data_IF_528129481080
#
_entry.id   IF_528129481080
#
_cell.length_a   1.000
_cell.length_b   1.000
_cell.length_c   1.000
_cell.angle_alpha   90.00
_cell.angle_beta   90.00
_cell.angle_gamma   90.00
#
_symmetry.space_group_name_H-M   'P 1'
#
loop_
_entity.id
_entity.type
_entity.pdbx_description
1 polymer ?
#
# COMPACT_ATOMS: atom_id res chain seq x y z
N UNK A 1 43.48 -56.24 -6.44
CA UNK A 1 42.91 -57.06 -5.27
C UNK A 1 41.90 -56.26 -4.27
N UNK A 2 41.98 -55.32 -3.99
CA UNK A 2 41.34 -54.09 -3.36
C UNK A 2 39.90 -53.60 -3.29
N UNK A 3 39.70 -53.45 -4.70
CA UNK A 3 38.65 -52.20 -5.12
C UNK A 3 37.61 -53.15 -5.45
N UNK A 4 37.40 -54.80 -5.40
CA UNK A 4 36.24 -55.70 -5.39
C UNK A 4 35.70 -55.60 -4.05
N UNK A 5 36.22 -55.50 -3.01
CA UNK A 5 35.75 -55.79 -1.56
C UNK A 5 34.98 -54.74 -0.74
N UNK A 6 35.36 -53.08 -1.00
CA UNK A 6 34.80 -52.07 -0.85
C UNK A 6 33.23 -51.82 -1.48
N UNK A 7 32.97 -52.38 -2.51
CA UNK A 7 31.65 -52.60 -3.75
C UNK A 7 30.83 -53.18 -2.97
N UNK A 8 31.19 -54.51 -2.59
CA UNK A 8 30.60 -55.47 -2.00
C UNK A 8 30.06 -55.23 -0.44
N UNK A 9 30.68 -54.33 -0.03
CA UNK A 9 30.66 -53.72 1.70
C UNK A 9 29.52 -52.68 1.45
N UNK A 10 29.60 -51.93 0.70
CA UNK A 10 28.67 -50.74 0.25
C UNK A 10 27.58 -50.90 -0.02
N UNK A 11 27.34 -52.12 -1.09
CA UNK A 11 26.06 -52.54 -1.59
C UNK A 11 25.23 -53.42 -0.49
N UNK A 12 26.34 -54.47 0.42
CA UNK A 12 25.77 -54.53 1.53
C UNK A 12 24.68 -53.50 2.71
N UNK A 13 24.77 -52.43 3.05
CA UNK A 13 24.82 -51.55 3.62
C UNK A 13 23.06 -50.61 2.83
N UNK A 14 23.29 -50.99 1.27
CA UNK A 14 22.29 -50.81 0.67
C UNK A 14 20.92 -51.49 0.90
N UNK A 15 21.40 -52.62 1.25
CA UNK A 15 20.40 -53.56 1.61
C UNK A 15 19.70 -53.87 2.94
N UNK A 16 20.50 -53.93 3.93
CA UNK A 16 20.57 -53.52 5.46
C UNK A 16 19.01 -52.91 5.99
N UNK A 17 19.10 -51.83 5.35
CA UNK A 17 18.01 -50.84 5.64
C UNK A 17 16.49 -51.51 5.60
N UNK A 18 16.21 -52.45 4.60
CA UNK A 18 15.02 -53.67 4.15
C UNK A 18 15.00 -54.33 5.24
N UNK A 19 14.47 -53.84 5.92
CA UNK A 19 13.63 -54.48 7.49
C UNK A 19 12.32 -54.68 7.31
N UNK A 20 11.45 -55.54 6.54
CA UNK A 20 10.00 -56.07 6.69
C UNK A 20 9.70 -54.66 7.83
N UNK A 21 8.60 -54.22 8.31
CA UNK A 21 7.69 -53.76 8.65
C UNK A 21 7.62 -52.61 9.03
N UNK A 22 6.90 -52.23 7.70
CA UNK A 22 5.83 -50.86 7.45
C UNK A 22 5.85 -50.32 6.15
N UNK A 23 4.64 -51.54 5.87
CA UNK A 23 3.83 -51.12 4.81
C UNK A 23 3.33 -49.71 4.84
N UNK A 24 3.76 -48.65 3.50
CA UNK A 24 3.54 -47.15 3.47
C UNK A 24 1.55 -47.74 3.38
N UNK A 25 1.58 -47.64 5.19
CA UNK A 25 -0.41 -47.22 5.74
C UNK A 25 0.27 -45.50 4.85
N UNK A 26 0.04 -45.35 3.09
CA UNK A 26 -0.99 -44.71 3.24
C UNK A 26 -1.98 -44.73 4.29
N UNK A 27 -1.95 -43.69 5.34
CA UNK A 27 -3.09 -43.37 6.02
C UNK A 27 -3.92 -42.97 5.21
N UNK A 28 -5.08 -43.75 5.25
CA UNK A 28 -6.23 -43.29 4.37
C UNK A 28 -6.25 -41.35 4.32
N UNK A 29 -5.65 -40.87 3.78
CA UNK A 29 -5.80 -39.30 3.70
C UNK A 29 -7.17 -39.03 4.34
N UNK A 30 -6.97 -38.51 5.42
CA UNK A 30 -7.86 -38.33 6.30
C UNK A 30 -9.09 -37.82 5.79
N UNK A 31 -9.81 -38.59 5.14
CA UNK A 31 -11.02 -38.11 4.52
C UNK A 31 -11.36 -36.41 5.16
N UNK A 32 -11.46 -35.90 4.65
CA UNK A 32 -11.69 -34.28 5.57
C UNK A 32 -12.90 -34.46 5.50
N UNK A 33 -13.58 -34.60 6.78
CA UNK A 33 -14.73 -34.63 6.60
C UNK A 33 -15.79 -33.69 6.41
N UNK A 34 -16.21 -34.01 5.38
CA UNK A 34 -17.44 -32.65 4.92
C UNK A 34 -18.57 -32.49 5.39
N UNK A 35 -18.62 -32.36 6.59
CA UNK A 35 -19.88 -32.32 7.76
C UNK A 35 -21.02 -31.89 7.06
N UNK A 36 -21.47 -31.68 5.46
CA UNK A 36 -22.28 -31.59 4.65
C UNK A 36 -21.96 -32.60 3.57
N UNK A 37 -23.35 -33.52 3.62
CA UNK A 37 -23.23 -34.65 2.31
C UNK A 37 -23.22 -34.38 1.18
N UNK A 38 -24.71 -33.23 1.33
CA UNK A 38 -24.88 -33.02 -0.06
C UNK A 38 -25.88 -31.19 0.42
N UNK A 39 -25.49 -30.50 -0.91
CA UNK A 39 -25.47 -29.07 -0.94
C UNK A 39 -26.87 -28.69 -2.49
N UNK A 40 -27.62 -28.25 -2.41
CA UNK A 40 -28.26 -28.73 -3.44
C UNK A 40 -29.42 -27.21 -3.30
N UNK A 41 -29.65 -26.61 -4.29
CA UNK A 41 -30.65 -25.63 -4.60
C UNK A 41 -31.06 -25.85 -5.80
N UNK A 42 -32.61 -25.60 -5.58
CA UNK A 42 -33.62 -25.60 -6.77
C UNK A 42 -33.36 -25.22 -8.02
N UNK A 43 -33.15 -25.10 -8.72
CA UNK A 43 -32.95 -24.61 -10.21
C UNK A 43 -31.54 -24.54 -10.67
N UNK A 44 -31.19 -24.83 -9.93
CA UNK A 44 -29.27 -24.84 -10.08
C UNK A 44 -29.01 -26.38 -10.25
N UNK A 45 -28.12 -26.94 -11.61
CA UNK A 45 -27.17 -28.13 -11.99
C UNK A 45 -26.25 -27.94 -10.56
N UNK A 46 -26.04 -29.35 -9.76
CA UNK A 46 -25.20 -30.02 -9.49
C UNK A 46 -23.71 -29.54 -9.41
N UNK A 47 -23.36 -29.57 -10.98
CA UNK A 47 -21.88 -29.14 -11.76
C UNK A 47 -21.72 -27.73 -11.51
N UNK A 48 -22.70 -26.85 -10.75
CA UNK A 48 -22.64 -25.16 -10.73
C UNK A 48 -22.20 -25.14 -9.10
N UNK A 49 -22.39 -26.31 -8.35
CA UNK A 49 -22.31 -25.92 -6.83
C UNK A 49 -20.77 -26.80 -5.90
N UNK A 50 -20.12 -25.73 -5.68
CA UNK A 50 -19.02 -25.95 -5.11
C UNK A 50 -18.94 -26.48 -3.69
N UNK A 51 -18.68 -27.47 -3.53
CA UNK A 51 -18.65 -27.68 -1.49
C UNK A 51 -17.26 -27.76 -1.11
N UNK A 52 -16.17 -26.65 -0.70
CA UNK A 52 -15.07 -26.99 -0.33
C UNK A 52 -14.99 -27.01 1.66
N UNK A 53 -14.20 -26.74 2.43
CA UNK A 53 -13.53 -26.84 3.45
C UNK A 53 -14.47 -26.42 4.63
N UNK A 54 -14.53 -24.88 3.90
CA UNK A 54 -15.52 -24.33 4.58
C UNK A 54 -15.55 -23.00 3.67
N UNK A 55 -16.31 -23.19 2.45
CA UNK A 55 -16.28 -22.59 1.18
C UNK A 55 -17.67 -23.28 0.30
N UNK A 56 -19.10 -22.66 0.40
CA UNK A 56 -19.88 -23.44 -0.82
C UNK A 56 -19.46 -22.21 -2.01
N UNK A 57 -19.41 -22.74 -3.24
CA UNK A 57 -19.92 -21.74 -4.07
C UNK A 57 -20.96 -22.24 -4.97
N UNK A 58 -22.24 -21.05 -5.05
CA UNK A 58 -22.97 -21.67 -5.83
C UNK A 58 -22.87 -20.80 -7.26
N UNK A 59 -22.84 -21.02 -8.84
CA UNK A 59 -23.28 -20.05 -9.36
C UNK A 59 -24.78 -20.48 -10.15
N UNK A 60 -25.16 -19.67 -10.04
CA UNK A 60 -26.43 -19.04 -10.88
C UNK A 60 -26.55 -19.28 -12.28
N UNK A 61 -27.59 -20.29 -13.11
CA UNK A 61 -27.80 -20.26 -14.86
C UNK A 61 -28.15 -18.93 -14.93
N UNK A 62 -28.32 -18.45 -16.00
CA UNK A 62 -28.99 -16.84 -17.05
C UNK A 62 -30.27 -17.39 -16.33
N UNK A 63 -30.85 -18.66 -16.71
CA UNK A 63 -32.61 -18.57 -16.18
C UNK A 63 -33.31 -19.04 -15.06
N UNK A 64 -32.36 -18.69 -13.95
CA UNK A 64 -32.61 -18.98 -12.76
C UNK A 64 -34.01 -18.23 -11.93
N UNK A 65 -35.07 -18.88 -11.75
CA UNK A 65 -36.37 -18.08 -11.80
C UNK A 65 -36.25 -17.56 -9.90
N UNK A 66 -35.34 -18.00 -9.31
CA UNK A 66 -35.63 -17.44 -7.81
C UNK A 66 -35.45 -16.43 -7.50
N UNK A 67 -34.61 -15.35 -8.39
CA UNK A 67 -34.29 -14.32 -8.21
C UNK A 67 -33.50 -13.98 -7.49
N UNK A 68 -33.07 -12.71 -6.44
CA UNK A 68 -32.48 -12.72 -5.14
C UNK A 68 -32.21 -13.52 -4.36
N UNK A 69 -33.23 -14.80 -4.30
CA UNK A 69 -33.89 -15.73 -2.94
C UNK A 69 -33.33 -16.80 -3.69
N UNK A 70 -32.24 -18.03 -2.85
CA UNK A 70 -31.88 -19.02 -2.03
C UNK A 70 -32.49 -19.66 -0.87
N UNK A 71 -32.79 -21.18 -1.46
CA UNK A 71 -33.20 -21.99 -0.47
C UNK A 71 -32.59 -23.20 -0.97
N UNK A 72 -31.84 -23.48 0.03
CA UNK A 72 -30.67 -24.40 -0.01
C UNK A 72 -31.44 -25.98 -0.03
N UNK A 73 -31.32 -26.82 -0.41
CA UNK A 73 -31.85 -28.43 0.36
C UNK A 73 -30.18 -29.01 0.99
N UNK A 74 -30.15 -28.74 1.93
CA UNK A 74 -28.94 -29.18 2.87
C UNK A 74 -28.65 -30.78 3.38
N UNK A 75 -27.74 -31.36 3.49
CA UNK A 75 -28.35 -32.77 3.81
C UNK A 75 -26.52 -33.10 4.58
N UNK A 76 -26.85 -32.71 5.93
CA UNK A 76 -26.20 -32.93 6.94
C UNK A 76 -25.24 -34.29 7.09
N UNK A 77 -23.79 -35.10 7.90
CA UNK A 77 -23.88 -35.99 8.52
C UNK A 77 -24.51 -36.25 9.69
N UNK A 78 -24.64 -37.16 10.12
CA UNK A 78 -25.02 -37.75 11.13
C UNK A 78 -24.88 -37.36 12.73
N UNK A 79 -25.16 -36.39 13.34
CA UNK A 79 -24.62 -35.73 14.28
C UNK A 79 -24.59 -34.06 14.21
N UNK A 80 -24.89 -33.96 13.25
CA UNK A 80 -24.66 -32.68 12.74
C UNK A 80 -25.76 -31.83 12.58
N UNK A 81 -26.41 -30.67 12.57
CA UNK A 81 -27.11 -30.09 12.12
C UNK A 81 -27.24 -28.58 11.85
N UNK A 82 -27.65 -27.71 11.57
CA UNK A 82 -27.84 -25.77 11.51
C UNK A 82 -28.68 -25.23 11.92
N UNK A 83 -28.93 -24.28 12.35
CA UNK A 83 -29.77 -22.68 12.70
C UNK A 83 -29.66 -22.00 11.84
N UNK A 84 -28.58 -22.04 10.87
CA UNK A 84 -28.72 -20.77 9.84
C UNK A 84 -30.08 -20.78 9.00
N UNK A 85 -30.45 -19.33 9.41
CA UNK A 85 -31.27 -18.63 8.38
C UNK A 85 -31.24 -19.07 6.64
N UNK A 86 -30.20 -19.36 6.49
CA UNK A 86 -29.79 -20.18 4.98
C UNK A 86 -31.01 -21.64 5.17
N UNK A 87 -30.87 -22.19 6.06
CA UNK A 87 -31.93 -22.92 6.19
C UNK A 87 -33.74 -23.07 5.74
N UNK A 88 -34.12 -22.06 6.58
CA UNK A 88 -35.72 -20.81 5.72
C UNK A 88 -35.19 -20.54 4.31
N UNK A 89 -34.04 -20.22 4.05
CA UNK A 89 -34.32 -19.78 2.53
C UNK A 89 -33.48 -18.46 2.49
N UNK A 90 -32.54 -17.17 2.39
CA UNK A 90 -32.16 -16.20 2.15
C UNK A 90 -32.06 -14.98 0.91
N UNK A 91 -32.52 -13.84 1.15
CA UNK A 91 -31.80 -12.68 0.40
C UNK A 91 -30.57 -12.64 -0.04
N UNK A 92 -29.80 -12.79 -1.48
CA UNK A 92 -28.16 -12.69 -1.49
C UNK A 92 -27.21 -11.53 -1.80
N UNK A 93 -28.19 -10.85 -2.34
CA UNK A 93 -27.68 -9.53 -2.73
C UNK A 93 -27.19 -8.86 -2.00
N UNK A 94 -25.71 -8.40 -2.08
CA UNK A 94 -24.71 -7.56 -0.95
C UNK A 94 -24.52 -8.33 0.38
N UNK A 95 -24.79 -9.34 0.61
CA UNK A 95 -25.12 -10.28 1.95
C UNK A 95 -23.56 -10.76 2.11
N UNK A 96 -23.13 -10.80 3.60
CA UNK A 96 -22.69 -11.91 3.71
C UNK A 96 -23.50 -13.02 4.22
N UNK A 97 -23.27 -14.66 3.81
CA UNK A 97 -24.24 -15.66 4.30
C UNK A 97 -23.17 -16.68 4.75
N UNK A 98 -23.54 -16.88 5.52
CA UNK A 98 -22.48 -18.12 6.76
C UNK A 98 -23.46 -19.13 6.90
N UNK A 99 -22.94 -20.41 6.47
CA UNK A 99 -24.15 -21.57 6.93
C UNK A 99 -23.20 -22.38 8.15
N UNK A 100 -23.61 -22.38 9.53
CA UNK A 100 -23.05 -22.47 11.08
C UNK A 100 -23.32 -23.91 11.43
N UNK A 101 -22.60 -24.73 11.47
CA UNK A 101 -23.17 -26.23 11.52
C UNK A 101 -22.49 -26.38 13.03
N UNK A 102 -23.33 -26.83 13.93
CA UNK A 102 -23.03 -27.65 15.44
C UNK A 102 -23.60 -28.70 15.06
N UNK A 103 -22.42 -29.31 16.22
CA UNK A 103 -22.46 -30.84 16.24
C UNK A 103 -22.14 -31.00 18.31
N UNK A 104 -23.21 -32.12 18.56
CA UNK A 104 -23.13 -32.51 20.28
C UNK A 104 -21.74 -32.65 20.34
N UNK A 105 -20.56 -33.09 19.30
CA UNK A 105 -18.85 -33.99 19.43
C UNK A 105 -17.91 -33.48 19.31
N UNK A 106 -18.16 -32.04 18.15
CA UNK A 106 -17.29 -31.43 17.75
C UNK A 106 -17.33 -29.88 17.90
N UNK A 107 -16.21 -29.28 17.47
CA UNK A 107 -16.51 -27.73 16.92
C UNK A 107 -17.37 -27.40 16.12
N UNK A 108 -17.73 -26.13 16.43
CA UNK A 108 -18.58 -25.28 15.07
C UNK A 108 -17.82 -25.06 14.18
N UNK A 109 -18.57 -25.40 12.86
CA UNK A 109 -17.84 -25.39 11.98
C UNK A 109 -18.35 -24.28 10.71
N UNK A 110 -17.98 -23.32 10.53
CA UNK A 110 -18.33 -22.11 9.78
C UNK A 110 -18.21 -22.11 7.88
N UNK A 111 -19.37 -21.85 6.86
CA UNK A 111 -19.28 -22.26 5.60
C UNK A 111 -19.37 -20.93 5.22
N UNK A 112 -18.35 -20.14 4.60
CA UNK A 112 -18.85 -18.68 3.70
C UNK A 112 -19.93 -19.68 2.45
N UNK A 113 -21.25 -18.83 2.26
CA UNK A 113 -21.85 -19.36 1.01
C UNK A 113 -21.83 -17.97 0.18
N UNK A 114 -21.36 -18.63 -1.17
CA UNK A 114 -20.89 -17.31 -2.03
C UNK A 114 -22.13 -17.27 -3.22
N UNK A 115 -22.84 -16.36 -3.69
CA UNK A 115 -23.67 -16.78 -4.87
C UNK A 115 -23.27 -15.63 -5.86
N UNK A 116 -22.64 -16.30 -7.16
CA UNK A 116 -22.13 -16.12 -7.99
C UNK A 116 -23.52 -16.17 -9.06
N UNK A 117 -24.35 -14.73 -9.70
CA UNK A 117 -25.25 -14.89 -10.78
C UNK A 117 -24.58 -15.02 -11.74
N UNK A 118 -25.02 -15.53 -13.20
CA UNK A 118 -25.06 -15.28 -14.12
C UNK A 118 -24.89 -14.20 -14.70
N UNK A 119 -24.68 -13.30 -14.57
CA UNK A 119 -24.50 -12.03 -14.72
C UNK A 119 -24.38 -11.02 -13.47
N UNK A 120 -22.81 -11.07 -13.17
CA UNK A 120 -22.69 -10.53 -11.55
C UNK A 120 -22.13 -9.15 -11.78
N UNK A 121 -21.80 -8.84 -13.11
CA UNK A 121 -20.99 -7.53 -13.48
C UNK A 121 -22.38 -6.86 -14.28
N UNK A 122 -22.93 -5.22 -13.71
CA UNK A 122 -23.87 -4.54 -14.53
C UNK A 122 -22.81 -3.48 -14.66
N UNK A 123 -22.81 -2.78 -15.99
CA UNK A 123 -22.42 -1.29 -16.34
C UNK A 123 -23.48 -0.24 -16.14
N UNK A 124 -23.11 0.62 -15.66
CA UNK A 124 -24.76 1.84 -15.09
C UNK A 124 -24.43 2.86 -17.01
N UNK A 125 -23.61 2.83 -17.80
CA UNK A 125 -23.30 3.31 -18.75
C UNK A 125 -22.74 2.30 -19.84
N UNK A 126 -23.23 2.83 -21.08
CA UNK A 126 -22.61 1.54 -22.08
C UNK A 126 -21.13 1.91 -22.63
N UNK A 127 -20.45 0.92 -23.19
CA UNK A 127 -19.20 0.81 -23.65
C UNK A 127 -18.44 1.83 -23.73
N UNK A 128 -17.77 2.55 -22.80
CA UNK A 128 -17.24 4.01 -23.43
C UNK A 128 -15.12 3.85 -24.17
N UNK A 129 -15.38 5.14 -25.30
CA UNK A 129 -13.88 4.80 -25.79
C UNK A 129 -12.85 5.75 -24.58
N UNK A 130 -11.50 5.26 -23.91
CA UNK A 130 -10.71 6.50 -23.46
C UNK A 130 -9.77 6.83 -24.14
N UNK A 131 -9.51 8.35 -24.05
CA UNK A 131 -8.25 8.45 -24.39
C UNK A 131 -7.20 9.21 -23.26
N UNK A 132 -6.48 8.47 -23.15
CA UNK A 132 -5.66 8.85 -21.43
C UNK A 132 -4.17 9.61 -22.14
N UNK A 133 -3.49 10.53 -21.38
CA UNK A 133 -1.72 10.45 -21.57
C UNK A 133 -1.59 10.51 -19.93
N UNK A 134 -0.29 9.69 -20.07
CA UNK A 134 -0.12 8.63 -18.94
C UNK A 134 0.17 9.66 -17.89
N UNK A 135 -0.14 10.33 -16.74
CA UNK A 135 0.64 10.59 -15.75
C UNK A 135 -0.55 10.67 -14.36
N UNK A 136 -0.35 11.01 -13.61
CA UNK A 136 -0.90 10.95 -11.61
C UNK A 136 -2.22 11.27 -12.01
N UNK A 137 -2.65 12.12 -12.61
CA UNK A 137 -4.14 12.27 -13.48
C UNK A 137 -4.56 11.46 -13.70
N UNK A 138 -4.44 10.35 -14.40
CA UNK A 138 -4.90 9.92 -15.25
C UNK A 138 -5.64 8.33 -15.00
N UNK A 139 -7.08 8.60 -14.70
CA UNK A 139 -7.81 8.00 -14.73
C UNK A 139 -9.04 7.10 -15.50
N UNK A 140 -9.78 6.17 -15.26
CA UNK A 140 -10.68 5.75 -15.35
C UNK A 140 -11.60 5.80 -14.32
N UNK A 141 -12.85 6.45 -14.46
CA UNK A 141 -13.90 6.66 -13.56
C UNK A 141 -15.19 5.72 -14.43
N UNK A 142 -15.50 5.09 -13.90
CA UNK A 142 -16.77 4.10 -13.92
C UNK A 142 -17.72 3.97 -12.69
N UNK A 143 -19.29 3.62 -13.43
CA UNK A 143 -20.27 3.36 -12.25
C UNK A 143 -21.08 2.11 -12.89
N UNK A 144 -20.79 1.05 -12.05
CA UNK A 144 -21.28 -0.40 -11.94
C UNK A 144 -22.31 -1.12 -11.13
N UNK A 145 -22.77 -1.60 -11.07
CA UNK A 145 -24.01 -3.21 -9.95
C UNK A 145 -22.92 -3.75 -9.83
N UNK A 146 -22.76 -4.51 -8.75
CA UNK A 146 -22.35 -5.76 -8.71
C UNK A 146 -23.42 -6.72 -7.72
N UNK A 147 -24.01 -7.38 -8.41
CA UNK A 147 -25.02 -8.88 -8.14
C UNK A 147 -24.59 -9.89 -7.35
N UNK A 148 -25.15 -10.34 -6.39
CA UNK A 148 -24.88 -11.50 -5.77
C UNK A 148 -24.20 -11.70 -4.42
N UNK A 149 -23.84 -12.07 -3.55
CA UNK A 149 -23.19 -11.75 -2.11
C UNK A 149 -22.37 -11.07 -2.03
N UNK A 150 -22.01 -10.11 -0.81
CA UNK A 150 -21.13 -9.41 -0.98
C UNK A 150 -19.30 -9.55 -1.25
N UNK A 151 -19.33 -11.18 -1.23
CA UNK A 151 -17.79 -11.64 -1.68
C UNK A 151 -18.18 -12.57 -2.62
N UNK A 152 -17.49 -12.55 -3.26
CA UNK A 152 -17.23 -13.48 -4.57
C UNK A 152 -15.97 -14.47 -4.66
N UNK A 153 -16.06 -14.99 -6.04
CA UNK A 153 -14.79 -16.34 -6.10
C UNK A 153 -13.64 -15.95 -6.93
N UNK A 154 -12.31 -15.60 -7.10
CA UNK A 154 -11.85 -15.97 -8.21
C UNK A 154 -11.51 -17.71 -8.99
N UNK A 155 -10.48 -17.56 -9.92
CA UNK A 155 -10.36 -18.75 -10.74
C UNK A 155 -9.80 -20.00 -9.57
N UNK A 156 -9.06 -19.86 -8.66
CA UNK A 156 -8.64 -20.17 -7.92
C UNK A 156 -9.31 -20.65 -6.57
N UNK A 157 -10.36 -20.10 -6.50
CA UNK A 157 -11.18 -20.72 -5.26
C UNK A 157 -11.14 -19.23 -4.33
N UNK A 158 -10.52 -18.28 -4.13
CA UNK A 158 -10.11 -17.59 -3.19
C UNK A 158 -10.99 -16.77 -3.43
N UNK A 159 -11.83 -15.99 -1.61
CA UNK A 159 -12.43 -15.18 -1.20
C UNK A 159 -12.42 -13.47 -1.74
N UNK A 160 -13.21 -12.98 -2.95
CA UNK A 160 -12.56 -11.74 -3.19
C UNK A 160 -13.76 -10.90 -3.04
N UNK A 161 -13.59 -9.43 -2.62
CA UNK A 161 -14.50 -8.20 -2.16
C UNK A 161 -14.33 -7.47 -3.31
N UNK A 162 -13.23 -7.18 -3.59
CA UNK A 162 -12.91 -5.56 -4.80
C UNK A 162 -13.37 -6.22 -6.21
N UNK A 163 -13.97 -5.34 -7.15
CA UNK A 163 -13.81 -5.55 -8.34
C UNK A 163 -12.12 -5.05 -9.01
N UNK A 164 -11.62 -4.89 -10.05
CA UNK A 164 -10.47 -4.62 -10.66
C UNK A 164 -10.96 -4.28 -11.96
N UNK A 165 -10.20 -3.07 -12.89
CA UNK A 165 -10.01 -3.26 -14.17
C UNK A 165 -8.89 -3.99 -14.89
N UNK A 166 -9.11 -4.78 -15.85
CA UNK A 166 -8.15 -5.51 -16.33
C UNK A 166 -8.29 -4.96 -17.82
N UNK A 167 -7.04 -4.38 -18.32
CA UNK A 167 -6.12 -3.59 -19.10
C UNK A 167 -5.20 -5.12 -19.77
N UNK A 168 -6.23 -4.98 -21.52
CA UNK A 168 -5.08 -6.16 -21.92
C UNK A 168 -4.90 -5.33 -23.69
N UNK A 169 -3.61 -5.57 -23.40
CA UNK A 169 -2.99 -4.78 -25.03
C UNK A 169 -3.74 -5.34 -25.95
N UNK A 170 -3.96 -4.45 -27.15
CA UNK A 170 -4.36 -4.78 -28.32
C UNK A 170 -3.57 -5.89 -29.18
N UNK A 171 -2.72 -5.64 -29.43
CA UNK A 171 -1.57 -5.78 -29.88
C UNK A 171 -0.82 -7.11 -29.34
N UNK A 172 -0.56 -7.42 -28.02
CA UNK A 172 -0.43 -8.46 -27.75
C UNK A 172 -0.74 -9.65 -27.06
N UNK A 173 -2.50 -9.14 -26.75
CA UNK A 173 -3.98 -9.70 -26.59
C UNK A 173 -3.32 -10.64 -25.11
N UNK A 174 -2.22 -9.86 -24.51
CA UNK A 174 -1.49 -10.12 -22.38
C UNK A 174 -2.54 -8.80 -21.97
N UNK A 175 -2.45 -9.52 -20.85
CA UNK A 175 -2.88 -8.43 -19.61
C UNK A 175 -1.94 -7.99 -19.08
N UNK A 176 -1.57 -6.72 -19.36
CA UNK A 176 -0.60 -5.62 -18.93
C UNK A 176 -0.87 -5.38 -17.60
N UNK A 177 -2.24 -4.83 -17.01
CA UNK A 177 -2.14 -4.26 -15.95
C UNK A 177 -3.49 -4.45 -15.24
N UNK A 178 -3.80 -4.50 -13.95
CA UNK A 178 -4.82 -4.55 -13.03
C UNK A 178 -5.24 -3.51 -12.01
N UNK A 179 -5.85 -2.69 -12.16
CA UNK A 179 -6.24 -1.96 -11.81
C UNK A 179 -6.85 -1.74 -10.06
N UNK A 180 -6.84 -1.09 -9.31
CA UNK A 180 -7.89 -1.71 -8.51
C UNK A 180 -8.56 0.04 -8.20
N UNK A 181 -9.44 0.07 -7.60
CA UNK A 181 -10.24 1.31 -7.14
C UNK A 181 -9.06 2.49 -6.71
N UNK A 182 -8.55 3.30 -6.87
CA UNK A 182 -8.22 4.34 -5.80
C UNK A 182 -8.64 4.89 -4.84
N UNK A 183 -8.31 4.82 -3.67
CA UNK A 183 -8.78 5.61 -2.19
C UNK A 183 -8.62 6.64 -1.97
N UNK A 184 -7.88 7.37 -2.88
CA UNK A 184 -7.45 8.93 -2.85
C UNK A 184 -8.80 9.74 -3.48
N UNK A 185 -9.52 8.94 -4.39
CA UNK A 185 -10.81 9.55 -4.88
C UNK A 185 -12.15 8.75 -4.40
N UNK A 186 -12.43 9.28 -3.05
CA UNK A 186 -13.88 8.71 -2.38
C UNK A 186 -14.64 9.34 -3.04
N UNK A 187 -15.30 8.50 -3.97
CA UNK A 187 -16.28 8.88 -5.10
C UNK A 187 -16.52 10.08 -5.42
N UNK A 188 -15.42 10.32 -6.65
CA UNK A 188 -15.62 10.92 -7.36
C UNK A 188 -16.62 10.95 -8.95
N UNK A 189 -18.21 11.51 -8.39
CA UNK A 189 -19.32 11.10 -8.78
C UNK A 189 -19.28 10.14 -9.40
N UNK A 190 -20.82 9.23 -8.77
CA UNK A 190 -21.21 8.17 -9.26
C UNK A 190 -20.60 6.48 -9.40
N UNK A 191 -19.21 6.19 -9.01
CA UNK A 191 -19.11 4.92 -9.72
C UNK A 191 -17.33 5.25 -8.56
N UNK A 192 -16.54 3.90 -8.56
CA UNK A 192 -15.11 3.42 -8.61
C UNK A 192 -14.44 5.12 -8.80
N UNK A 193 -13.19 4.92 -8.85
CA UNK A 193 -12.18 5.56 -10.04
C UNK A 193 -11.08 4.61 -9.70
N UNK A 194 -10.43 4.29 -10.99
CA UNK A 194 -9.11 3.67 -11.24
C UNK A 194 -8.01 4.41 -11.55
N UNK A 195 -6.70 4.68 -11.51
CA UNK A 195 -5.49 5.36 -11.80
C UNK A 195 -4.50 4.49 -12.34
N UNK A 196 -4.01 5.17 -13.42
CA UNK A 196 -2.93 4.46 -14.38
C UNK A 196 -1.64 4.40 -13.81
N UNK A 197 -0.99 3.33 -13.12
CA UNK A 197 -0.20 3.50 -12.83
C UNK A 197 1.52 3.94 -13.70
N UNK A 198 2.12 4.08 -13.12
CA UNK A 198 3.40 4.70 -13.57
C UNK A 198 4.01 3.74 -14.39
N UNK A 199 3.35 2.65 -14.46
CA UNK A 199 4.15 0.92 -15.42
C UNK A 199 3.48 0.76 -16.54
N UNK A 200 2.27 1.68 -16.66
CA UNK A 200 1.52 1.40 -18.18
C UNK A 200 2.52 2.17 -19.24
N UNK A 201 2.58 1.35 -20.26
CA UNK A 201 2.81 1.83 -21.74
C UNK A 201 2.23 2.65 -22.35
N UNK A 202 2.63 3.20 -23.03
CA UNK A 202 2.24 3.74 -24.35
C UNK A 202 1.51 2.41 -25.27
N UNK A 203 0.15 3.17 -25.75
CA UNK A 203 -0.62 1.50 -26.50
C UNK A 203 -1.75 1.70 -26.58
N UNK A 204 -2.63 0.69 -27.06
CA UNK A 204 -4.07 0.03 -27.02
C UNK A 204 -4.12 -0.60 -26.60
N UNK A 205 -5.59 -0.45 -25.31
CA UNK A 205 -5.74 -1.31 -25.07
C UNK A 205 -7.37 -1.88 -24.83
N UNK A 206 -7.84 -2.88 -24.09
CA UNK A 206 -9.35 -3.00 -23.89
C UNK A 206 -8.97 -2.89 -22.86
N UNK A 207 -10.46 -2.32 -22.30
CA UNK A 207 -10.54 -2.74 -20.94
C UNK A 207 -11.93 -3.39 -19.95
N UNK A 208 -11.64 -4.54 -19.13
CA UNK A 208 -12.75 -5.20 -18.31
C UNK A 208 -12.82 -4.92 -16.99
N UNK A 209 -14.17 -5.09 -16.39
CA UNK A 209 -14.47 -4.93 -15.04
C UNK A 209 -14.09 -6.45 -14.66
N UNK A 210 -13.31 -7.08 -13.66
CA UNK A 210 -13.44 -8.10 -13.17
C UNK A 210 -13.86 -7.76 -11.95
N UNK A 211 -14.52 -9.27 -11.54
CA UNK A 211 -14.88 -9.51 -10.49
C UNK A 211 -15.11 -11.09 -9.96
N UNK A 212 -14.13 -11.81 -9.51
CA UNK A 212 -14.27 -12.89 -9.12
C UNK A 212 -13.79 -13.55 -10.66
N UNK A 213 -14.47 -14.91 -11.20
CA UNK A 213 -14.55 -15.28 -12.17
C UNK A 213 -15.31 -14.50 -13.32
N UNK A 214 -16.39 -13.50 -12.97
CA UNK A 214 -16.56 -12.72 -14.18
C UNK A 214 -16.26 -11.50 -14.34
N UNK A 215 -16.66 -11.02 -15.43
CA UNK A 215 -16.17 -10.19 -16.18
C UNK A 215 -17.24 -9.35 -17.38
N UNK A 216 -16.56 -8.12 -17.10
CA UNK A 216 -17.69 -7.22 -18.53
C UNK A 216 -17.25 -6.45 -18.87
N UNK A 217 -16.98 -6.10 -20.41
CA UNK A 217 -16.52 -4.97 -21.16
C UNK A 217 -16.92 -3.56 -20.76
N UNK A 218 -15.88 -2.67 -20.15
CA UNK A 218 -15.81 -1.44 -20.22
C UNK A 218 -15.63 -0.85 -21.09
N UNK A 219 -14.43 -0.84 -21.86
CA UNK A 219 -14.08 -0.37 -23.14
C UNK A 219 -13.55 -1.28 -23.99
N UNK A 220 -13.91 -1.00 -25.08
CA UNK A 220 -12.95 -1.68 -26.73
C UNK A 220 -12.00 -0.94 -27.03
N UNK A 221 -11.84 0.52 -26.37
CA UNK A 221 -10.92 1.19 -26.72
C UNK A 221 -10.06 2.24 -25.91
N UNK A 222 -9.01 1.61 -25.37
CA UNK A 222 -8.32 2.49 -24.18
C UNK A 222 -7.15 3.01 -25.05
N UNK A 223 -7.11 4.04 -25.55
CA UNK A 223 -5.96 4.53 -25.88
C UNK A 223 -5.18 5.14 -24.92
N UNK A 224 -3.86 5.19 -24.60
CA UNK A 224 -2.65 5.37 -23.57
C UNK A 224 -1.64 6.27 -24.20
N UNK A 225 -1.30 7.49 -24.56
CA UNK A 225 -0.34 8.52 -24.80
C UNK A 225 0.28 8.69 -23.89
N UNK A 226 2.00 8.83 -24.25
CA UNK A 226 2.85 9.36 -23.43
C UNK A 226 2.50 10.84 -23.01
N UNK A 227 2.98 10.95 -21.33
CA UNK A 227 2.99 12.16 -20.82
C UNK A 227 3.86 12.91 -20.69
N UNK A 228 4.67 13.96 -19.95
CA UNK A 228 5.77 14.87 -19.77
C UNK A 228 6.33 13.67 -18.23
N UNK A 229 7.45 13.79 -18.52
CA UNK A 229 7.99 12.95 -17.09
C UNK A 229 7.73 13.31 -16.02
N UNK A 230 7.45 12.48 -14.87
CA UNK A 230 7.05 13.27 -13.60
C UNK A 230 7.46 12.49 -12.67
N UNK A 231 7.86 12.76 -11.61
CA UNK A 231 8.52 12.28 -10.26
C UNK A 231 7.58 11.97 -9.58
N UNK A 232 7.33 11.06 -8.68
CA UNK A 232 6.56 11.01 -7.57
C UNK A 232 7.51 11.50 -6.36
N UNK A 233 6.62 12.20 -5.15
CA UNK A 233 7.31 12.78 -4.14
C UNK A 233 8.01 11.35 -3.16
N UNK A 234 9.02 11.45 -3.10
CA UNK A 234 9.48 10.15 -1.94
C UNK A 234 9.97 10.69 -0.91
N UNK A 235 9.94 9.51 -0.01
CA UNK A 235 10.61 10.19 1.38
C UNK A 235 11.37 8.51 1.98
N UNK A 236 12.75 8.63 2.15
CA UNK A 236 13.36 7.13 2.34
C UNK A 236 14.02 7.06 3.55
N UNK A 237 13.70 6.11 4.64
CA UNK A 237 13.85 5.99 6.13
C UNK A 237 15.09 4.90 5.71
N UNK A 238 16.42 5.26 5.73
CA UNK A 238 17.64 4.54 5.51
C UNK A 238 18.21 4.28 7.02
N UNK A 239 19.02 2.87 7.02
CA UNK A 239 19.75 2.89 8.03
C UNK A 239 20.84 2.76 7.27
N UNK A 240 22.00 3.00 7.97
CA UNK A 240 23.66 3.76 7.72
C UNK A 240 24.04 2.22 6.45
N UNK A 241 23.98 0.81 7.15
CA UNK A 241 24.28 -0.55 6.47
C UNK A 241 23.15 -0.66 5.10
N UNK A 242 21.90 0.15 5.22
CA UNK A 242 21.30 -0.11 3.95
C UNK A 242 20.77 1.07 3.40
N UNK A 243 21.46 1.13 2.37
CA UNK A 243 21.53 2.34 1.84
C UNK A 243 20.81 2.30 -0.06
N UNK A 244 20.12 1.25 -0.37
CA UNK A 244 19.67 1.23 -1.79
C UNK A 244 18.29 1.88 -1.35
N UNK A 245 17.92 2.79 -2.70
CA UNK A 245 16.16 3.36 -2.93
C UNK A 245 15.87 3.21 -4.17
N UNK A 246 14.63 3.28 -4.61
CA UNK A 246 13.89 3.36 -5.58
C UNK A 246 13.27 4.71 -5.40
N UNK A 247 12.92 5.13 -6.56
CA UNK A 247 12.66 6.22 -6.97
C UNK A 247 11.35 5.88 -8.25
N UNK A 248 10.09 6.57 -7.86
CA UNK A 248 8.91 5.61 -8.58
C UNK A 248 8.45 7.50 -9.51
N UNK A 249 8.38 7.02 -11.30
CA UNK A 249 7.81 8.63 -11.95
C UNK A 249 7.56 7.83 -13.07
N UNK A 250 6.52 8.36 -13.62
CA UNK A 250 5.79 8.52 -14.88
C UNK A 250 6.60 8.63 -16.40
N UNK A 251 6.68 7.76 -17.06
CA UNK A 251 6.50 8.48 -18.48
C UNK A 251 8.35 8.27 -18.50
N UNK A 252 9.02 7.21 -17.70
CA UNK A 252 10.93 7.11 -18.23
C UNK A 252 10.79 6.31 -19.30
N UNK A 253 11.98 6.67 -20.05
CA UNK A 253 12.36 6.28 -21.11
C UNK A 253 14.02 5.51 -20.86
N UNK A 254 13.88 4.35 -21.69
CA UNK A 254 15.44 3.88 -20.64
C UNK A 254 16.77 4.68 -21.98
N UNK A 255 16.29 5.33 -22.55
CA UNK A 255 17.48 6.12 -23.41
C UNK A 255 17.61 7.91 -22.72
N UNK A 256 17.12 7.77 -21.53
CA UNK A 256 17.30 8.89 -21.21
C UNK A 256 18.12 8.78 -19.96
N UNK A 257 19.54 10.10 -19.32
CA UNK A 257 19.99 9.81 -18.23
C UNK A 257 19.33 10.74 -17.04
N UNK A 258 19.25 9.80 -16.28
CA UNK A 258 18.67 10.22 -14.75
C UNK A 258 19.48 10.56 -13.78
N UNK A 259 19.67 11.44 -12.89
CA UNK A 259 20.48 11.65 -11.79
C UNK A 259 19.65 12.76 -10.90
N UNK A 260 19.77 12.36 -9.61
CA UNK A 260 19.83 12.89 -7.98
C UNK A 260 20.59 13.15 -7.80
N UNK A 261 20.22 14.87 -7.56
CA UNK A 261 21.19 15.53 -6.47
C UNK A 261 20.83 16.06 -4.85
N UNK A 262 21.46 14.66 -3.86
CA UNK A 262 21.20 15.00 -2.79
C UNK A 262 21.93 16.43 -2.01
N UNK A 263 21.24 16.67 -0.82
CA UNK A 263 22.11 18.36 -0.64
C UNK A 263 21.02 18.25 0.88
N UNK A 264 22.07 18.93 1.87
CA UNK A 264 21.85 19.57 3.28
C UNK A 264 22.79 20.74 3.39
N UNK A 265 22.83 21.55 4.54
CA UNK A 265 23.51 22.58 4.22
C UNK A 265 24.28 22.08 5.01
N UNK A 266 24.82 21.02 6.12
CA UNK A 266 26.31 20.71 6.74
C UNK A 266 26.90 20.10 5.50
N UNK A 267 26.92 19.91 4.20
CA UNK A 267 27.73 19.05 3.52
C UNK A 267 28.16 19.75 1.98
N UNK A 268 28.46 19.37 0.90
CA UNK A 268 28.29 19.26 -0.07
C UNK A 268 27.56 18.49 -0.99
N UNK A 269 26.68 19.30 -2.07
CA UNK A 269 25.51 18.98 -2.84
C UNK A 269 26.57 17.74 -3.12
N UNK A 270 25.76 16.02 -3.51
CA UNK A 270 26.25 15.03 -4.01
C UNK A 270 25.27 14.78 -5.33
N UNK A 271 25.72 14.15 -6.46
CA UNK A 271 25.11 13.95 -7.17
C UNK A 271 25.04 12.15 -7.37
N UNK A 272 24.17 11.76 -7.66
CA UNK A 272 23.67 10.15 -8.03
C UNK A 272 23.40 9.43 -9.15
N UNK A 273 24.11 9.28 -10.12
CA UNK A 273 23.29 8.47 -11.33
C UNK A 273 22.36 7.38 -10.54
N UNK A 274 21.01 7.37 -11.66
CA UNK A 274 19.86 6.98 -11.38
C UNK A 274 20.08 5.72 -12.52
N UNK A 275 19.54 4.48 -11.69
CA UNK A 275 19.86 3.09 -12.57
C UNK A 275 17.89 2.92 -13.38
N UNK A 276 17.63 3.02 -14.82
CA UNK A 276 16.65 2.67 -14.82
C UNK A 276 16.69 1.27 -14.56
N UNK A 277 15.45 0.71 -14.26
CA UNK A 277 15.06 -0.59 -13.64
C UNK A 277 14.14 -1.10 -14.47
N UNK A 278 12.85 -0.47 -14.39
CA UNK A 278 11.59 -0.62 -15.63
C UNK A 278 10.67 0.57 -15.86
N UNK A 279 9.92 0.27 -16.59
CA UNK A 279 8.72 1.38 -16.41
C UNK A 279 8.26 1.91 -15.38
N UNK A 280 8.45 3.36 -15.13
CA UNK A 280 8.00 3.45 -13.53
C UNK A 280 8.70 3.67 -12.48
N UNK A 281 9.69 2.90 -12.88
CA UNK A 281 11.34 2.35 -11.20
C UNK A 281 12.35 3.09 -11.95
N UNK A 282 13.10 3.60 -11.24
CA UNK A 282 14.64 4.34 -11.06
C UNK A 282 15.36 3.79 -9.82
N UNK A 283 16.49 2.92 -9.36
CA UNK A 283 17.21 2.49 -8.30
C UNK A 283 18.34 4.05 -8.59
N UNK A 284 18.90 3.73 -7.30
CA UNK A 284 20.43 3.60 -7.07
C UNK A 284 20.39 3.18 -5.39
N UNK A 285 21.58 2.97 -5.14
CA UNK A 285 22.62 3.79 -3.81
C UNK A 285 22.60 4.96 -3.52
N UNK A 286 22.73 4.67 -1.89
CA UNK A 286 23.15 6.15 -1.42
C UNK A 286 24.57 6.00 -1.42
N UNK A 287 25.19 7.05 -1.51
CA UNK A 287 26.91 7.29 -1.32
C UNK A 287 27.36 6.76 0.09
N UNK A 288 28.13 5.73 0.09
CA UNK A 288 28.74 5.60 1.38
C UNK A 288 29.58 6.41 2.28
N UNK A 289 30.07 6.76 1.31
CA UNK A 289 30.70 8.36 2.20
C UNK A 289 29.81 9.54 2.15
N UNK A 290 28.38 9.15 2.04
CA UNK A 290 27.76 10.52 2.93
C UNK A 290 27.35 9.41 4.45
N UNK A 291 27.48 10.64 5.41
CA UNK A 291 27.10 10.05 6.77
C UNK A 291 25.85 9.79 6.96
N UNK A 292 25.41 9.85 8.30
CA UNK A 292 23.99 9.67 8.83
C UNK A 292 23.23 11.53 8.70
N UNK A 293 21.90 11.40 8.50
CA UNK A 293 21.90 12.63 8.70
C UNK A 293 20.20 12.55 7.46
N UNK A 294 19.65 14.12 7.77
CA UNK A 294 18.49 13.95 6.48
C UNK A 294 19.33 15.19 5.47
N UNK A 295 18.64 14.95 4.35
CA UNK A 295 19.00 15.00 2.98
C UNK A 295 17.76 15.23 2.45
N UNK A 296 17.44 16.33 1.53
CA UNK A 296 16.82 16.78 0.06
C UNK A 296 17.30 16.43 -0.56
N UNK A 297 16.23 15.76 -1.83
CA UNK A 297 16.69 14.87 -3.37
C UNK A 297 15.60 16.04 -4.07
N UNK A 298 16.65 16.47 -5.31
CA UNK A 298 16.25 16.93 -6.82
C UNK A 298 16.17 16.79 -7.85
N UNK A 299 15.30 15.79 -8.24
CA UNK A 299 15.81 14.98 -9.62
C UNK A 299 16.11 15.78 -10.61
N UNK A 300 16.88 15.19 -11.24
CA UNK A 300 17.20 15.91 -13.22
C UNK A 300 17.39 14.57 -14.33
N UNK A 301 16.78 15.24 -15.02
CA UNK A 301 16.39 14.25 -16.78
C UNK A 301 17.53 15.20 -17.74
N UNK A 302 18.04 14.54 -17.97
CA UNK A 302 19.07 15.14 -18.87
C UNK A 302 19.44 16.16 -18.35
N UNK A 303 20.10 16.45 -17.31
CA UNK A 303 20.42 17.31 -16.90
C UNK A 303 19.84 18.70 -16.23
N UNK A 304 18.19 18.64 -16.74
CA UNK A 304 17.45 19.53 -16.19
C UNK A 304 16.50 18.70 -14.65
N UNK A 305 16.56 19.65 -13.92
CA UNK A 305 15.75 19.84 -12.59
C UNK A 305 14.35 19.53 -12.86
N UNK A 306 13.87 19.00 -12.36
CA UNK A 306 12.47 17.93 -12.62
C UNK A 306 11.91 18.27 -10.76
N UNK A 307 10.17 18.94 -11.68
CA UNK A 307 9.69 18.88 -10.00
C UNK A 307 9.07 18.19 -9.80
N UNK A 308 8.78 17.36 -8.64
CA UNK A 308 7.92 16.31 -8.26
C UNK A 308 6.14 16.83 -8.59
N UNK A 309 5.78 15.70 -8.58
CA UNK A 309 3.94 16.11 -8.59
C UNK A 309 3.97 16.34 -7.54
N UNK A 310 2.71 17.34 -7.36
CA UNK A 310 1.65 17.23 -5.86
C UNK A 310 1.13 15.90 -5.38
N UNK A 311 1.28 15.03 -4.73
CA UNK A 311 0.63 13.69 -4.34
C UNK A 311 -1.00 14.27 -3.83
N UNK A 312 -2.02 13.86 -4.27
CA UNK A 312 -3.16 14.29 -4.02
C UNK A 312 -4.20 14.18 -2.41
N UNK A 313 -2.97 13.09 -1.83
CA UNK A 313 -3.53 13.10 -0.34
C UNK A 313 -2.69 14.24 0.07
N UNK A 314 -3.58 15.37 0.71
CA UNK A 314 -2.77 16.44 1.91
C UNK A 314 -2.06 16.31 2.79
N UNK A 315 -1.80 15.13 3.31
CA UNK A 315 -0.86 14.53 4.15
C UNK A 315 0.60 14.14 3.70
N UNK A 316 0.08 13.28 2.53
CA UNK A 316 1.96 13.45 2.24
C UNK A 316 2.34 14.40 1.54
N UNK A 317 1.33 15.68 0.71
CA UNK A 317 1.89 16.67 0.38
C UNK A 317 2.00 17.75 1.38
N UNK A 318 1.66 17.34 2.66
CA UNK A 318 2.63 18.02 3.73
C UNK A 318 3.58 17.60 4.94
N UNK A 319 4.27 15.91 4.80
CA UNK A 319 4.92 15.67 5.76
C UNK A 319 6.52 15.90 4.88
N UNK A 320 6.43 16.58 4.09
CA UNK A 320 7.86 16.62 3.38
C UNK A 320 8.34 15.71 2.89
N UNK A 321 7.53 15.09 1.64
CA UNK A 321 8.71 13.68 1.25
C UNK A 321 9.15 14.67 0.03
N UNK A 322 10.17 14.33 0.31
CA UNK A 322 11.88 14.56 -0.66
C UNK A 322 13.11 13.98 -0.06
N UNK A 323 13.48 13.46 1.05
CA UNK A 323 13.93 13.57 1.71
C UNK A 323 14.59 12.05 1.90
N UNK A 324 15.70 12.11 1.83
CA UNK A 324 16.66 10.56 3.37
C UNK A 324 16.64 11.10 4.27
N UNK A 325 16.78 10.33 5.06
CA UNK A 325 16.82 10.13 6.40
C UNK A 325 17.28 9.35 6.79
N UNK A 326 18.94 9.67 6.64
CA UNK A 326 19.97 8.43 7.15
C UNK A 326 19.85 8.43 8.89
N UNK A 327 19.61 7.00 9.43
CA UNK A 327 19.60 6.86 10.51
C UNK A 327 20.55 5.93 11.35
N UNK A 328 21.00 5.88 12.78
CA UNK A 328 22.39 4.99 12.97
C UNK A 328 20.96 3.76 13.20
N UNK A 329 19.60 3.75 14.07
CA UNK A 329 18.82 2.55 14.07
C UNK A 329 17.48 3.09 13.76
N UNK A 330 16.65 2.06 14.14
CA UNK A 330 15.06 1.62 13.06
C UNK A 330 14.33 2.79 14.16
N UNK A 331 14.27 3.31 15.27
CA UNK A 331 13.64 3.88 16.70
C UNK A 331 14.29 5.30 16.55
N UNK A 332 15.56 6.04 15.83
CA UNK A 332 15.94 7.10 16.29
C UNK A 332 15.01 8.08 15.53
N UNK A 333 14.70 9.45 16.56
CA UNK A 333 13.68 10.30 15.86
C UNK A 333 13.76 10.92 14.78
N UNK A 334 13.16 11.77 13.70
CA UNK A 334 13.53 12.68 12.74
C UNK A 334 12.52 13.78 13.23
N UNK A 335 13.76 15.15 13.02
CA UNK A 335 13.49 16.59 12.84
C UNK A 335 12.80 16.69 11.30
N UNK A 336 11.30 16.71 10.77
CA UNK A 336 11.15 16.77 9.76
C UNK A 336 10.69 18.62 9.52
N UNK A 337 10.07 18.86 10.13
CA UNK A 337 9.58 20.10 9.73
C UNK A 337 9.69 21.27 11.08
N UNK A 338 10.32 21.81 10.70
CA UNK A 338 10.47 23.82 11.86
C UNK A 338 9.86 24.31 11.14
N UNK A 339 9.33 25.20 12.12
CA UNK A 339 8.24 26.06 12.13
C UNK A 339 7.80 27.25 12.91
N UNK A 340 7.09 28.00 12.81
CA UNK A 340 6.69 29.36 13.80
C UNK A 340 5.01 29.43 13.84
N UNK A 341 4.06 29.63 15.17
CA UNK A 341 2.75 29.98 14.97
C UNK A 341 2.28 30.98 14.44
N UNK A 342 2.76 31.67 13.45
CA UNK A 342 2.57 32.92 12.91
C UNK A 342 2.07 32.90 11.95
N UNK A 343 2.66 31.69 10.97
CA UNK A 343 3.19 31.27 9.59
C UNK A 343 1.54 30.01 9.06
N UNK A 344 0.59 29.69 10.58
CA UNK A 344 -0.25 29.17 10.10
C UNK A 344 -0.71 29.35 8.48
N UNK A 345 -0.89 28.57 7.75
CA UNK A 345 -1.60 28.48 6.74
C UNK A 345 -2.78 27.81 6.45
N UNK A 346 -3.68 27.45 5.20
CA UNK A 346 -4.93 26.73 5.12
C UNK A 346 -5.13 25.86 4.07
N UNK A 347 -4.93 24.64 3.78
CA UNK A 347 -5.26 23.39 2.86
C UNK A 347 -6.70 23.84 2.58
N UNK A 348 -6.68 24.65 0.91
CA UNK A 348 -8.12 24.30 0.55
C UNK A 348 -8.49 22.75 0.17
N UNK A 349 -9.52 22.49 0.97
CA UNK A 349 -10.41 21.02 0.46
C UNK A 349 -11.57 21.21 0.01
N UNK A 350 -11.54 20.16 -1.05
CA UNK A 350 -13.08 20.34 -1.89
C UNK A 350 -14.49 20.05 -0.69
N UNK A 351 -14.40 19.80 0.38
CA UNK A 351 -15.32 19.60 1.18
C UNK A 351 -15.25 21.04 2.17
N UNK A 352 -14.72 22.19 1.11
CA UNK A 352 -14.71 23.55 1.72
C UNK A 352 -14.51 23.54 3.43
N UNK A 353 -13.98 22.72 3.80
CA UNK A 353 -13.07 22.50 5.22
C UNK A 353 -11.76 23.11 5.07
N UNK A 354 -11.27 24.46 5.68
CA UNK A 354 -9.95 24.67 5.43
C UNK A 354 -9.28 24.01 6.65
N UNK A 355 -8.32 23.09 6.61
CA UNK A 355 -7.44 22.31 7.01
C UNK A 355 -6.22 23.53 7.61
N UNK A 356 -5.94 23.79 8.95
CA UNK A 356 -4.52 24.24 9.53
C UNK A 356 -3.72 23.64 9.20
N UNK A 357 -2.36 24.16 8.56
CA UNK A 357 -1.04 23.56 8.62
C UNK A 357 0.13 25.09 8.65
N UNK A 358 1.26 23.98 8.84
CA UNK A 358 2.80 24.89 9.43
C UNK A 358 4.05 24.67 8.84
N UNK A 359 3.91 25.60 7.31
CA UNK A 359 4.71 25.34 6.71
C UNK A 359 6.36 25.45 7.38
N UNK A 360 7.14 24.48 6.25
CA UNK A 360 8.52 25.16 6.88
C UNK A 360 9.02 26.16 6.59
N UNK A 361 10.20 26.81 7.69
CA UNK A 361 10.56 27.71 7.67
C UNK A 361 12.03 27.76 7.84
N UNK A 362 13.12 28.40 7.37
CA UNK A 362 14.03 28.73 7.71
C UNK A 362 14.64 29.92 8.35
N UNK A 363 13.77 31.11 8.19
CA UNK A 363 13.56 32.39 9.02
C UNK A 363 12.65 32.22 10.10
N UNK A 364 13.38 32.34 11.60
CA UNK A 364 12.78 32.82 12.91
C UNK A 364 12.73 33.57 13.55
N UNK A 365 11.97 34.22 13.70
CA UNK A 365 11.26 35.34 14.63
C UNK A 365 11.77 34.88 16.43
N UNK A 366 13.06 35.39 17.13
CA UNK A 366 13.04 34.91 17.89
C UNK A 366 12.00 35.18 19.14
N UNK A 367 10.58 36.14 19.00
CA UNK A 367 9.22 36.85 19.49
C UNK A 367 8.81 35.15 19.95
N UNK A 368 8.38 34.20 18.80
CA UNK A 368 8.06 33.21 18.84
C UNK A 368 8.83 32.14 19.19
N UNK A 369 8.02 31.00 19.74
CA UNK A 369 8.56 29.86 19.74
C UNK A 369 8.60 29.06 18.49
N UNK A 370 10.03 28.43 18.76
CA UNK A 370 10.18 27.11 17.52
C UNK A 370 9.64 26.31 17.49
N UNK A 371 8.22 25.85 16.78
CA UNK A 371 7.66 24.62 16.66
C UNK A 371 8.23 23.39 15.73
N UNK A 372 8.48 22.51 16.37
CA UNK A 372 9.09 21.18 15.47
C UNK A 372 7.85 19.95 15.52
N UNK A 373 7.83 19.87 14.38
CA UNK A 373 7.48 18.30 14.17
C UNK A 373 8.59 17.12 14.00
N UNK A 374 8.54 16.55 15.04
CA UNK A 374 9.54 15.08 15.32
C UNK A 374 8.74 13.74 14.68
N UNK A 375 9.19 13.37 14.05
CA UNK A 375 8.69 12.21 13.95
C UNK A 375 9.54 10.70 14.51
N UNK A 376 8.38 9.95 15.26
CA UNK A 376 9.45 9.29 16.04
C UNK A 376 8.02 8.41 16.78
N UNK A 377 8.97 6.85 17.29
CA UNK A 377 8.28 5.43 17.75
C UNK A 377 8.00 5.56 19.02
N UNK A 378 7.19 4.93 19.58
CA UNK A 378 7.03 4.62 21.09
C UNK A 378 6.22 6.11 21.95
N UNK A 379 6.18 6.45 23.52
CA UNK A 379 5.09 6.78 24.38
C UNK A 379 6.36 8.38 24.01
N UNK A 380 5.47 9.24 24.33
CA UNK A 380 6.11 10.92 24.84
C UNK A 380 6.90 10.34 25.70
N UNK A 381 8.31 11.16 26.04
CA UNK A 381 9.48 10.79 26.52
C UNK A 381 9.05 11.92 27.81
N UNK A 382 9.75 11.41 28.75
CA UNK A 382 9.79 12.35 29.92
C UNK A 382 11.25 13.60 29.35
N UNK A 383 11.90 13.40 28.99
CA UNK A 383 13.14 14.35 28.70
C UNK A 383 12.53 14.70 26.58
N UNK A 384 11.90 15.87 26.51
CA UNK A 384 12.13 16.70 25.71
C UNK A 384 12.65 18.06 24.90
N UNK A 385 13.95 18.12 24.15
CA UNK A 385 14.62 19.54 24.05
C UNK A 385 15.46 19.44 22.66
N UNK A 386 15.23 20.84 22.40
CA UNK A 386 15.84 21.38 20.98
C UNK A 386 17.31 22.01 21.57
N UNK A 387 17.96 21.47 20.53
CA UNK A 387 19.44 21.81 20.78
C UNK A 387 19.80 22.91 19.36
N UNK A 388 20.25 23.99 19.61
CA UNK A 388 20.33 24.77 18.30
C UNK A 388 21.73 25.14 18.80
N UNK A 389 22.43 24.57 17.72
CA UNK A 389 24.37 24.62 17.41
C UNK A 389 24.44 26.37 16.64
N UNK A 390 25.07 26.97 16.81
CA UNK A 390 25.77 28.45 16.44
C UNK A 390 26.35 28.24 15.66
N UNK A 391 26.41 28.23 14.23
CA UNK A 391 27.30 27.76 13.26
C UNK A 391 28.45 28.40 13.22
N UNK A 392 28.44 29.34 13.21
CA UNK A 392 29.44 30.68 13.52
C UNK A 392 30.69 30.46 14.83
N UNK A 393 30.29 29.81 15.95
CA UNK A 393 30.86 29.47 17.69
C UNK A 393 30.73 28.12 17.90
N UNK A 394 29.62 27.12 17.28
CA UNK A 394 29.76 25.79 17.74
C UNK A 394 29.69 25.84 19.15
N UNK A 395 28.95 27.13 19.49
CA UNK A 395 27.90 27.12 20.89
C UNK A 395 26.70 26.27 20.95
N UNK A 396 26.38 25.55 21.77
CA UNK A 396 24.93 25.09 21.80
C UNK A 396 23.63 25.63 22.97
N UNK A 397 22.96 25.86 22.31
CA UNK A 397 22.02 26.25 23.70
C UNK A 397 20.36 25.11 23.26
N UNK A 398 20.43 24.81 24.90
CA UNK A 398 19.16 23.99 25.14
C UNK A 398 17.99 24.77 25.08
N UNK A 399 16.88 24.23 24.22
CA UNK A 399 15.22 25.01 24.13
C UNK A 399 14.31 24.03 25.50
N UNK A 400 13.88 23.85 26.13
CA UNK A 400 12.97 22.91 26.87
C UNK A 400 11.94 23.33 26.38
N UNK A 401 11.01 21.94 26.35
CA UNK A 401 9.76 22.19 25.86
C UNK A 401 9.07 22.45 26.78
N UNK A 402 7.93 23.49 26.16
CA UNK A 402 6.90 24.19 26.92
C UNK A 402 5.99 23.50 27.65
N UNK A 403 5.58 22.57 27.72
CA UNK A 403 4.42 21.65 27.69
C UNK A 403 2.76 21.54 26.41
N UNK A 404 3.38 22.64 25.88
CA UNK A 404 2.72 22.75 24.51
C UNK A 404 2.45 22.39 23.18
N UNK A 405 1.66 21.76 22.71
CA UNK A 405 1.57 21.54 21.54
C UNK A 405 0.60 21.85 20.35
N UNK A 406 1.12 22.18 18.94
CA UNK A 406 -0.09 22.35 18.14
C UNK A 406 -0.06 21.21 17.24
N UNK A 407 -1.58 20.87 17.25
CA UNK A 407 -1.89 19.57 16.37
C UNK A 407 -2.46 20.02 14.95
N UNK A 408 -2.72 19.39 14.11
CA UNK A 408 -3.06 19.08 12.37
C UNK A 408 -3.90 17.76 12.44
N UNK A 409 -4.62 17.81 11.76
CA UNK A 409 -5.78 16.26 11.51
C UNK A 409 -5.62 15.52 12.77
N UNK A 410 -6.78 16.27 13.63
CA UNK A 410 -7.17 15.71 14.76
C UNK A 410 -5.84 15.35 15.83
N UNK A 411 -4.92 15.79 15.89
CA UNK A 411 -3.76 15.55 16.39
C UNK A 411 -2.61 14.63 15.63
N UNK A 412 -2.79 14.06 14.33
CA UNK A 412 -2.62 12.82 13.54
C UNK A 412 -1.08 13.48 13.78
N UNK A 413 -0.78 14.90 13.37
CA UNK A 413 0.48 15.85 13.27
C UNK A 413 0.40 16.90 14.19
N UNK A 414 1.61 16.37 15.39
CA UNK A 414 1.74 17.42 16.44
C UNK A 414 3.27 17.87 16.70
N UNK A 415 2.92 19.55 16.49
CA UNK A 415 4.15 20.53 16.66
C UNK A 415 4.39 20.15 18.02
N UNK A 416 5.70 20.38 18.64
CA UNK A 416 6.05 20.78 19.96
C UNK A 416 6.84 22.08 20.21
N UNK A 417 6.40 22.67 21.05
CA UNK A 417 6.76 23.85 20.81
C UNK A 417 7.96 24.66 21.96
N UNK A 418 8.95 25.20 21.63
CA UNK A 418 10.79 25.33 22.16
C UNK A 418 10.54 26.50 22.12
N UNK A 419 10.42 27.45 23.42
CA UNK A 419 10.52 29.10 23.44
C UNK A 419 12.17 29.20 23.39
N UNK A 420 12.40 30.57 22.96
CA UNK A 420 13.77 30.59 22.70
C UNK A 420 14.18 31.36 24.22
N UNK A 421 15.05 31.15 24.52
CA UNK A 421 15.50 31.95 25.51
C UNK A 421 16.74 33.43 25.53
N UNK A 422 16.61 34.31 26.29
CA UNK A 422 17.15 35.56 25.91
C UNK A 422 18.70 35.28 25.97
N UNK A 423 18.94 34.26 26.25
CA UNK A 423 20.63 34.31 26.23
C UNK A 423 21.12 33.56 24.92
N UNK A 424 20.34 33.37 24.03
CA UNK A 424 20.29 32.57 22.64
C UNK A 424 20.40 34.08 21.65
N UNK A 425 21.33 34.80 21.29
CA UNK A 425 21.79 35.45 20.51
C UNK A 425 20.89 35.02 18.69
N UNK A 426 20.95 36.13 18.57
CA UNK A 426 20.67 36.10 16.61
C UNK A 426 21.70 35.54 15.96
N UNK A 427 21.57 34.88 14.88
CA UNK A 427 22.36 34.18 13.90
C UNK A 427 21.89 32.86 13.17
N UNK A 428 22.75 32.34 12.32
CA UNK A 428 22.88 31.02 12.15
C UNK A 428 23.02 29.56 12.64
N UNK A 429 21.98 28.97 12.89
CA UNK A 429 21.93 27.78 13.73
C UNK A 429 21.67 26.15 13.58
N UNK A 430 22.12 25.35 13.43
CA UNK A 430 21.59 24.01 13.27
C UNK A 430 20.95 22.88 14.71
N UNK A 431 19.92 23.29 13.60
CA UNK A 431 18.99 22.56 15.00
C UNK A 431 18.94 20.58 15.41
N UNK A 432 18.72 20.15 16.64
CA UNK A 432 18.65 18.53 16.40
C UNK A 432 17.83 18.58 17.82
N UNK A 433 16.80 17.44 18.09
CA UNK A 433 16.03 17.20 19.19
C UNK A 433 16.40 16.23 19.91
N UNK A 434 16.28 16.16 21.30
CA UNK A 434 16.86 15.06 21.94
C UNK A 434 15.76 14.87 22.63
N UNK A 435 15.06 13.43 22.57
CA UNK A 435 13.88 12.90 22.90
C UNK A 435 14.15 11.29 23.66
N UNK A 436 14.21 11.92 25.23
CA UNK A 436 14.02 10.54 26.28
C UNK A 436 15.48 10.46 26.14
N UNK A 437 16.44 8.91 25.34
CA UNK A 437 17.78 8.94 25.40
C UNK A 437 18.28 9.14 23.90
N UNK A 438 17.57 9.02 23.19
CA UNK A 438 17.51 9.30 21.60
C UNK A 438 17.41 10.74 21.43
N UNK A 439 18.97 11.16 20.09
CA UNK A 439 18.69 12.04 19.96
C UNK A 439 18.25 12.18 18.22
N UNK A 440 17.99 12.87 17.81
CA UNK A 440 17.68 13.42 16.07
C UNK A 440 19.43 13.37 15.21
N UNK A 441 19.12 13.25 14.36
CA UNK A 441 20.20 13.88 13.13
C UNK A 441 19.45 15.69 13.16
N UNK A 442 20.38 15.93 12.65
CA UNK A 442 20.86 17.73 12.36
C UNK A 442 19.42 17.67 11.56
N UNK A 443 18.23 18.50 11.55
CA UNK A 443 17.44 19.19 10.48
C UNK A 443 18.14 19.33 9.65
N UNK A 444 17.94 18.93 8.05
CA UNK A 444 18.50 19.30 6.65
C UNK A 444 18.54 20.80 5.94
N UNK A 445 18.19 21.94 7.36
CA UNK A 445 18.32 23.48 6.79
C UNK A 445 18.95 23.58 8.19
N UNK A 446 19.78 24.94 8.12
CA UNK A 446 20.33 25.55 9.00
C UNK A 446 19.25 26.56 8.80
N UNK A 447 18.76 27.18 10.34
CA UNK A 447 18.07 27.89 10.42
C UNK A 447 18.83 29.50 10.73
N UNK A 448 18.15 30.62 10.59
CA UNK A 448 18.35 31.89 10.88
C UNK A 448 17.69 32.81 11.34
N UNK A 449 17.96 32.59 13.14
CA UNK A 449 16.92 33.24 13.88
C UNK A 449 17.84 34.98 14.21
N UNK A 450 16.81 35.71 14.44
CA UNK A 450 16.44 37.46 14.24
C UNK A 450 15.56 37.96 14.86
#
# INVERSE_FOLDING_TARGET
MKQYLYIIIYSGFLFWGCRKDDDPKVKPAEIKQIDILEFSVPGVDKKNITVGENLIVVNLPQNYSGGNYIKPDIIFETGYSSKSELMNGVNFDGQEIRLEVESNTRERINFDVIIVPHKAIQLDKPVENYNLAIGPEATITTSFDLQGTRATVNDSGKIVYEPFIRLTDKTTGRTEQELYADPSYPNAGNGPTFTLPPSVLPGEYTAEIVWGTQKELLSSQVKVSPGPVKFKRGSWYMQDDHRYFEITAYNLSPADKYEAIIENDFGAARRIALKYEKPGTLSANFPETTGPGNYKITYLVNGKEQKPYEDRLWLERYLGNDHFFIRKNSTQPIVRIITQLSLRSFFSTPQLSNVPYYPATTDIDRKEPILAYTQSWGPFPDLNEMILTNQETGVEYTLPYSGDFYGMFDNFVSFLSYPIPDNVPNGKYAIRVVRGTEKTENYSRIITLK
#
